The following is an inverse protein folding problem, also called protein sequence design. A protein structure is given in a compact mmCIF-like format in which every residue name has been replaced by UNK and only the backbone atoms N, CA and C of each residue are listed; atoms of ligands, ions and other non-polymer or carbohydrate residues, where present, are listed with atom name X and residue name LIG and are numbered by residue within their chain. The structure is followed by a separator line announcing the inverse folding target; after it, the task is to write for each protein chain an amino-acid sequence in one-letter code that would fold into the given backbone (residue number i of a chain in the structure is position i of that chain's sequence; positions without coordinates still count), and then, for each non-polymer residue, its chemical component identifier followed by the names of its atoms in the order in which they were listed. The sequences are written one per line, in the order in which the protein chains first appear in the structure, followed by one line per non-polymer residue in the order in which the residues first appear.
data_IF_710795999790
#
_entry.id   IF_710795999790
#
_cell.length_a   1.000
_cell.length_b   1.000
_cell.length_c   1.000
_cell.angle_alpha   90.00
_cell.angle_beta   90.00
_cell.angle_gamma   90.00
#
_symmetry.space_group_name_H-M   'P 1'
#
loop_
_entity.id
_entity.type
_entity.pdbx_description
1 polymer ?
#
# COMPACT_ATOMS: atom_id res chain seq x y z
N UNK A 1 -7.70 -26.21 -1.66
CA UNK A 1 -8.13 -26.56 -0.21
C UNK A 1 -9.51 -25.63 -0.76
N UNK A 2 -10.25 -27.01 -0.56
CA UNK A 2 -12.25 -26.76 -0.69
C UNK A 2 -12.24 -26.61 0.46
N UNK A 3 -13.06 -25.41 1.38
CA UNK A 3 -13.91 -25.74 2.46
C UNK A 3 -13.59 -24.91 3.63
N UNK A 4 -12.65 -24.09 3.69
CA UNK A 4 -11.30 -23.23 4.30
C UNK A 4 -12.39 -22.54 5.45
N UNK A 5 -12.20 -22.53 7.01
CA UNK A 5 -12.91 -21.39 7.44
C UNK A 5 -12.28 -20.23 6.92
N UNK A 6 -11.39 -19.97 6.35
CA UNK A 6 -10.97 -18.66 5.78
C UNK A 6 -11.11 -18.50 4.32
N UNK A 7 -11.45 -17.42 3.64
CA UNK A 7 -11.13 -17.03 2.52
C UNK A 7 -10.71 -15.58 1.81
N UNK A 8 -10.20 -15.25 0.56
CA UNK A 8 -10.29 -13.80 0.89
C UNK A 8 -11.40 -13.06 0.44
N UNK A 9 -11.00 -11.77 1.09
CA UNK A 9 -12.84 -11.06 1.25
C UNK A 9 -12.57 -10.07 -0.53
N UNK A 10 -13.69 -10.85 -1.24
CA UNK A 10 -13.88 -10.26 -2.32
C UNK A 10 -15.43 -10.38 -2.86
N UNK A 11 -16.36 -9.51 -1.81
CA UNK A 11 -17.84 -9.85 -2.34
C UNK A 11 -17.96 -9.19 -3.93
N UNK A 12 -18.88 -10.23 -4.41
CA UNK A 12 -19.19 -9.51 -5.99
C UNK A 12 -19.75 -8.56 -5.95
N UNK A 13 -20.46 -7.86 -4.94
CA UNK A 13 -21.46 -6.56 -4.86
C UNK A 13 -20.42 -5.85 -4.75
N UNK A 14 -19.24 -5.91 -3.86
CA UNK A 14 -18.26 -4.58 -4.73
C UNK A 14 -17.55 -4.47 -5.50
N UNK A 15 -17.01 -5.50 -6.31
CA UNK A 15 -16.47 -5.60 -7.75
C UNK A 15 -15.08 -5.51 -7.63
N UNK A 16 -14.55 -4.56 -8.26
CA UNK A 16 -13.31 -3.96 -8.40
C UNK A 16 -12.31 -3.05 -7.42
N UNK A 17 -13.85 -2.55 -6.52
CA UNK A 17 -13.27 -1.98 -4.87
C UNK A 17 -13.47 -2.83 -3.45
N UNK A 18 -13.91 -4.29 -3.84
CA UNK A 18 -13.60 -4.70 -2.44
C UNK A 18 -12.39 -5.01 -1.56
N UNK A 19 -11.46 -4.42 -2.38
CA UNK A 19 -9.66 -4.64 -1.15
C UNK A 19 -10.23 -3.22 -0.57
N UNK A 20 -10.70 -2.18 -1.15
CA UNK A 20 -10.46 -1.14 -0.32
C UNK A 20 -11.84 -1.10 0.84
N UNK A 21 -12.67 -1.98 1.08
CA UNK A 21 -13.50 -1.75 2.24
C UNK A 21 -12.93 -3.31 2.67
N UNK A 22 -12.37 -4.03 2.46
CA UNK A 22 -11.69 -4.94 3.85
C UNK A 22 -11.03 -4.54 4.93
N UNK A 23 -10.44 -3.26 4.41
CA UNK A 23 -9.70 -2.25 5.72
C UNK A 23 -10.42 -1.38 5.99
N UNK A 24 -11.39 -1.14 5.72
CA UNK A 24 -12.29 0.15 6.49
C UNK A 24 -13.67 -0.59 6.56
N UNK A 25 -14.10 -2.23 6.87
CA UNK A 25 -15.16 -2.55 7.04
C UNK A 25 -15.58 -2.53 9.02
N UNK A 26 -16.31 -1.47 9.15
CA UNK A 26 -17.40 -1.31 9.93
C UNK A 26 -19.14 -1.80 10.07
N UNK A 27 -19.40 -1.62 10.00
CA UNK A 27 -20.66 -2.23 9.46
C UNK A 27 -21.38 -1.78 8.33
N UNK A 28 -22.95 -1.94 7.98
CA UNK A 28 -23.50 -2.08 6.64
C UNK A 28 -23.31 -0.75 6.09
N UNK A 29 -23.39 0.48 7.32
CA UNK A 29 -23.27 1.62 6.43
C UNK A 29 -21.93 1.68 5.94
N UNK A 30 -20.67 1.27 6.36
CA UNK A 30 -19.20 1.62 5.75
C UNK A 30 -19.13 1.20 4.06
N UNK A 31 -19.65 0.39 3.66
CA UNK A 31 -19.79 0.27 2.52
C UNK A 31 -21.33 0.10 1.50
N UNK A 32 -20.99 0.32 0.14
CA UNK A 32 -22.31 0.42 -0.44
C UNK A 32 -22.94 -0.91 -1.02
N UNK A 33 -22.50 -2.05 -0.19
CA UNK A 33 -22.66 -3.23 -0.47
C UNK A 33 -23.44 -3.79 0.79
N UNK A 34 -23.75 -2.50 2.21
CA UNK A 34 -24.27 -3.37 3.32
C UNK A 34 -23.79 -4.26 4.09
N UNK A 35 -22.32 -4.94 3.74
CA UNK A 35 -21.25 -5.98 3.98
C UNK A 35 -21.07 -5.11 5.72
N UNK A 36 -21.09 -6.29 6.94
CA UNK A 36 -21.34 -6.41 8.12
C UNK A 36 -19.65 -7.10 8.24
N UNK A 37 -18.95 -6.92 9.51
CA UNK A 37 -17.55 -7.57 10.35
C UNK A 37 -17.52 -9.12 9.76
N UNK A 38 -18.76 -9.11 9.98
CA UNK A 38 -19.25 -11.11 9.91
C UNK A 38 -19.09 -11.70 8.66
N UNK A 39 -19.00 -10.49 7.70
CA UNK A 39 -18.96 -11.05 6.09
C UNK A 39 -17.25 -11.35 5.91
N UNK A 40 -16.31 -10.90 6.78
CA UNK A 40 -15.35 -10.84 6.58
C UNK A 40 -14.66 -11.96 7.19
N UNK A 41 -14.26 -13.02 5.75
CA UNK A 41 -13.58 -14.13 6.77
C UNK A 41 -11.99 -14.44 6.03
N UNK A 42 -11.54 -13.46 5.93
CA UNK A 42 -10.33 -13.12 5.64
C UNK A 42 -9.64 -12.68 6.63
N UNK A 43 -10.01 -12.30 7.64
CA UNK A 43 -9.31 -12.19 8.95
C UNK A 43 -8.81 -13.10 10.00
N UNK A 44 -8.34 -13.64 10.30
CA UNK A 44 -7.93 -14.90 11.09
C UNK A 44 -7.63 -14.14 12.58
N UNK A 45 -6.30 -13.31 12.98
CA UNK A 45 -6.35 -12.71 14.71
C UNK A 45 -6.59 -11.19 14.10
N UNK A 46 -7.33 -10.83 14.89
CA UNK A 46 -7.33 -9.50 14.65
C UNK A 46 -7.72 -8.98 16.14
N UNK A 47 -6.87 -7.37 15.89
CA UNK A 47 -7.32 -6.76 17.33
C UNK A 47 -9.08 -6.11 16.67
N UNK A 48 -10.11 -6.05 17.66
CA UNK A 48 -11.13 -5.62 17.45
C UNK A 48 -11.66 -4.66 17.60
N UNK A 49 -12.61 -3.49 17.18
CA UNK A 49 -12.90 -2.26 17.13
C UNK A 49 -14.38 -2.32 17.08
N UNK A 50 -14.82 -1.39 17.97
CA UNK A 50 -16.45 -0.90 18.12
C UNK A 50 -16.35 0.56 18.35
N UNK A 51 -17.74 1.51 17.70
CA UNK A 51 -17.88 2.49 17.49
C UNK A 51 -17.69 2.96 19.22
N UNK A 52 -18.32 2.38 20.23
CA UNK A 52 -19.18 2.30 21.41
C UNK A 52 -18.35 1.96 22.54
N UNK A 53 -17.57 0.84 22.47
CA UNK A 53 -17.32 -0.06 23.45
C UNK A 53 -15.47 0.30 23.26
N UNK A 54 -14.92 0.14 22.15
CA UNK A 54 -13.44 -0.33 21.91
C UNK A 54 -13.32 0.58 20.51
N UNK A 55 -13.46 2.05 20.26
CA UNK A 55 -12.98 2.84 19.15
C UNK A 55 -12.26 2.55 18.67
N UNK A 56 -11.32 3.09 17.72
CA UNK A 56 -9.49 3.07 17.54
C UNK A 56 -9.23 4.43 18.21
N UNK A 57 -9.98 5.44 18.75
CA UNK A 57 -9.33 6.63 19.64
C UNK A 57 -8.74 7.58 18.77
N UNK A 58 -8.68 7.75 17.44
CA UNK A 58 -7.72 8.49 16.49
C UNK A 58 -8.76 8.79 15.49
N UNK A 59 -8.46 9.14 14.61
CA UNK A 59 -9.38 9.71 13.34
C UNK A 59 -7.96 9.58 12.09
N UNK A 60 -8.11 8.16 11.60
CA UNK A 60 -6.89 8.04 11.07
C UNK A 60 -7.19 8.46 9.83
N UNK A 61 -8.30 8.05 9.15
CA UNK A 61 -8.89 9.10 7.98
C UNK A 61 -8.19 10.54 7.75
N UNK A 62 -8.37 11.46 8.48
CA UNK A 62 -8.33 12.84 8.54
C UNK A 62 -6.80 12.76 8.79
N UNK A 63 -6.22 11.66 9.77
CA UNK A 63 -4.61 12.05 10.05
C UNK A 63 -3.74 11.62 8.54
N UNK A 64 -4.34 10.55 7.53
CA UNK A 64 -3.78 10.26 6.50
C UNK A 64 -4.04 11.46 5.61
N UNK A 65 -5.32 11.78 5.18
CA UNK A 65 -5.83 12.83 3.91
C UNK A 65 -4.93 14.06 4.81
N UNK A 66 -4.86 14.40 5.78
CA UNK A 66 -4.29 15.95 6.49
C UNK A 66 -2.76 15.98 6.43
N UNK A 67 -2.00 14.57 6.08
CA UNK A 67 -0.67 15.51 6.08
C UNK A 67 0.57 14.02 6.55
N UNK A 68 0.09 12.95 6.61
CA UNK A 68 0.94 12.12 7.83
C UNK A 68 2.07 11.37 6.98
N UNK A 69 1.29 10.67 5.80
CA UNK A 69 2.24 9.66 4.93
C UNK A 69 1.60 9.87 3.52
N UNK A 70 2.62 9.73 2.52
CA UNK A 70 3.02 10.22 1.32
C UNK A 70 3.30 8.37 0.70
N UNK A 71 3.17 8.60 -0.24
CA UNK A 71 3.59 7.16 -0.94
C UNK A 71 4.43 7.51 -2.56
N UNK A 72 5.70 7.05 -2.34
CA UNK A 72 6.70 7.37 -3.19
C UNK A 72 6.39 6.73 -4.56
N UNK A 73 6.92 7.02 -5.62
CA UNK A 73 7.05 6.57 -6.90
C UNK A 73 7.17 5.50 -6.96
N UNK A 74 8.39 4.92 -6.23
CA UNK A 74 8.60 3.90 -5.98
C UNK A 74 7.53 2.58 -5.80
N UNK A 75 7.23 3.13 -5.41
CA UNK A 75 5.56 2.13 -4.48
C UNK A 75 4.55 1.99 -5.56
N UNK A 76 4.19 3.55 -6.54
CA UNK A 76 3.08 3.79 -7.23
C UNK A 76 3.71 2.74 -8.27
N UNK A 77 4.94 2.33 -9.12
CA UNK A 77 5.97 1.67 -9.95
C UNK A 77 5.18 0.27 -9.58
N UNK A 78 5.39 -0.32 -8.42
CA UNK A 78 5.20 -1.37 -8.15
C UNK A 78 3.62 -2.02 -8.84
N UNK A 79 2.58 -1.43 -8.93
CA UNK A 79 1.23 -2.20 -9.48
C UNK A 79 1.71 -2.28 -10.53
N UNK A 80 1.52 -3.88 -11.09
CA UNK A 80 1.22 -3.90 -12.91
C UNK A 80 0.39 -3.18 -13.65
N UNK A 81 0.60 -3.33 -14.59
CA UNK A 81 -0.10 -2.97 -16.14
C UNK A 81 -1.20 -4.63 -15.77
N UNK A 82 -2.69 -4.12 -16.30
CA UNK A 82 -3.68 -4.84 -16.36
C UNK A 82 -3.24 -6.42 -17.33
N UNK A 83 -2.29 -6.09 -18.02
CA UNK A 83 -1.93 -7.47 -18.56
C UNK A 83 -0.98 -7.92 -18.09
N UNK A 84 -0.67 -7.85 -16.32
CA UNK A 84 -0.04 -8.53 -15.84
C UNK A 84 1.56 -8.17 -15.67
N UNK A 85 2.01 -7.20 -16.25
CA UNK A 85 3.26 -6.82 -16.47
C UNK A 85 4.11 -5.63 -16.00
N UNK A 86 5.01 -5.54 -15.13
CA UNK A 86 5.73 -4.56 -14.46
C UNK A 86 5.88 -3.38 -15.68
N UNK A 87 5.69 -2.07 -15.28
CA UNK A 87 5.73 -0.81 -15.56
C UNK A 87 7.49 -0.67 -16.06
N UNK A 88 8.09 -0.04 -17.26
CA UNK A 88 9.02 0.30 -17.31
C UNK A 88 9.30 2.16 -17.00
N UNK A 89 9.74 2.17 -16.07
CA UNK A 89 9.70 3.18 -15.72
C UNK A 89 10.23 4.48 -16.49
N UNK A 90 11.54 3.70 -17.38
CA UNK A 90 11.81 4.65 -18.91
C UNK A 90 11.07 5.10 -19.83
N UNK A 91 9.87 4.00 -20.25
CA UNK A 91 9.15 3.81 -21.36
C UNK A 91 7.93 4.46 -20.81
N UNK A 92 7.22 4.22 -19.77
CA UNK A 92 6.13 4.52 -19.23
C UNK A 92 6.28 5.80 -19.27
N UNK A 93 5.20 6.63 -20.41
CA UNK A 93 5.20 7.76 -20.31
C UNK A 93 3.55 8.33 -20.55
N UNK A 94 3.42 9.34 -19.48
CA UNK A 94 1.92 9.98 -19.49
C UNK A 94 2.15 11.97 -19.46
N UNK A 95 1.40 12.17 -20.23
CA UNK A 95 0.78 13.52 -19.96
C UNK A 95 -0.55 14.01 -19.39
N UNK A 96 -1.13 13.30 -18.82
CA UNK A 96 -2.17 13.80 -17.64
C UNK A 96 -2.03 12.95 -16.46
N UNK A 97 -1.55 13.37 -15.62
CA UNK A 97 -1.26 12.68 -14.41
C UNK A 97 -2.38 11.50 -14.01
N UNK A 98 -4.10 11.77 -14.19
CA UNK A 98 -4.83 10.59 -14.38
C UNK A 98 -4.73 9.18 -15.42
N UNK A 99 -3.76 9.93 -15.95
CA UNK A 99 -3.74 8.09 -17.26
C UNK A 99 -2.56 7.35 -16.69
N UNK A 100 -1.71 7.96 -15.84
CA UNK A 100 -0.90 6.87 -14.63
C UNK A 100 -1.64 5.51 -13.88
N UNK A 101 -3.30 6.08 -13.69
CA UNK A 101 -3.64 5.34 -12.89
C UNK A 101 -4.56 4.07 -13.87
N UNK A 102 -4.30 4.55 -15.22
CA UNK A 102 -5.52 3.93 -15.82
C UNK A 102 -4.63 2.43 -16.43
N UNK A 103 -5.44 0.82 -16.73
CA UNK A 103 -5.08 -0.05 -17.31
C UNK A 103 -3.94 -0.84 -15.89
N UNK A 104 -4.16 -0.11 -14.90
CA UNK A 104 -3.13 -0.82 -13.95
C UNK A 104 -4.15 -2.15 -12.69
N UNK A 105 -3.11 -2.25 -12.48
CA UNK A 105 -3.83 -3.13 -11.25
C UNK A 105 -4.64 -2.56 -10.30
N UNK A 106 -6.03 -3.13 -9.80
CA UNK A 106 -7.17 -2.54 -9.63
C UNK A 106 -6.63 -2.04 -7.99
N UNK A 107 -6.19 -2.97 -7.53
CA UNK A 107 -5.33 -2.40 -6.04
C UNK A 107 -4.87 -0.89 -6.07
N UNK A 108 -4.09 -0.77 -7.44
CA UNK A 108 -3.50 0.86 -6.86
C UNK A 108 -4.90 1.78 -6.88
N UNK A 109 -5.81 1.75 -7.57
CA UNK A 109 -7.30 2.57 -7.00
C UNK A 109 -7.56 2.20 -5.94
N UNK A 110 -7.50 1.20 -5.24
CA UNK A 110 -8.11 0.42 -3.82
C UNK A 110 -7.11 1.55 -2.74
N UNK A 111 -6.10 1.60 -3.05
CA UNK A 111 -5.14 2.05 -1.99
C UNK A 111 -4.40 3.48 -2.16
N UNK A 112 -4.59 4.18 -3.28
CA UNK A 112 -4.29 5.70 -3.70
C UNK A 112 -5.40 5.70 -3.94
N UNK A 113 -5.38 7.41 -3.57
CA UNK A 113 -6.42 8.05 -4.18
C UNK A 113 -5.88 8.74 -5.26
N UNK A 114 -7.16 8.56 -6.00
CA UNK A 114 -7.42 8.76 -7.69
C UNK A 114 -7.73 10.05 -7.98
N UNK A 115 -7.22 11.07 -8.84
CA UNK A 115 -7.47 12.12 -9.27
C UNK A 115 -8.87 12.02 -10.04
N UNK A 116 -9.84 12.59 -9.73
CA UNK A 116 -11.60 12.64 -10.05
C UNK A 116 -12.25 11.71 -10.00
N UNK A 117 -11.77 10.86 -9.03
CA UNK A 117 -12.56 10.18 -8.42
C UNK A 117 -14.07 10.63 -7.53
N UNK A 118 -14.76 9.99 -7.32
CA UNK A 118 -16.06 10.26 -5.90
C UNK A 118 -15.72 8.61 -5.00
N UNK A 119 -15.68 9.32 -3.92
CA UNK A 119 -15.59 8.65 -2.59
C UNK A 119 -16.60 8.20 -2.39
N UNK A 120 -17.32 7.07 -2.14
CA UNK A 120 -18.45 6.85 -1.30
C UNK A 120 -18.39 7.13 0.30
N UNK A 121 -19.54 7.98 0.31
CA UNK A 121 -20.20 8.42 1.83
C UNK A 121 -19.01 8.95 3.09
N UNK A 122 -18.11 9.84 2.37
CA UNK A 122 -17.34 10.71 2.99
C UNK A 122 -17.87 11.61 4.16
N UNK A 123 -16.98 11.15 5.08
CA UNK A 123 -17.42 12.44 6.75
C UNK A 123 -16.81 13.49 6.22
N UNK A 124 -17.95 14.44 6.38
CA UNK A 124 -17.36 15.82 6.45
C UNK A 124 -17.40 16.44 4.90
N UNK A 125 -17.35 15.56 4.22
CA UNK A 125 -17.39 16.37 2.74
C UNK A 125 -16.59 15.28 1.90
N UNK A 126 -17.57 14.99 0.66
CA UNK A 126 -16.39 14.24 -0.43
C UNK A 126 -15.22 14.43 -0.74
N UNK A 127 -14.32 13.60 -0.83
CA UNK A 127 -12.86 13.58 -1.36
C UNK A 127 -13.29 13.83 -2.82
N UNK A 128 -13.68 14.51 -3.71
CA UNK A 128 -13.84 15.05 -5.12
C UNK A 128 -12.71 15.77 -5.51
N UNK A 129 -11.25 15.34 -6.28
CA UNK A 129 -10.43 15.39 -6.44
C UNK A 129 -10.53 15.47 -7.87
N UNK A 130 -10.91 16.62 -8.69
CA UNK A 130 -10.55 16.16 -9.71
C UNK A 130 -10.04 16.82 -10.30
N UNK A 131 -8.81 18.23 -9.44
CA UNK A 131 -7.87 18.54 -9.79
C UNK A 131 -7.93 20.00 -10.82
N UNK A 132 -9.37 20.68 -10.62
CA UNK A 132 -9.75 21.34 -11.25
C UNK A 132 -9.76 22.47 -10.06
N UNK A 133 -9.86 23.80 -10.38
CA UNK A 133 -9.25 25.06 -9.59
C UNK A 133 -9.72 25.18 -8.64
N UNK A 134 -11.25 24.98 -8.71
CA UNK A 134 -11.98 25.15 -6.97
C UNK A 134 -11.26 24.14 -6.16
N UNK A 135 -11.19 22.94 -6.44
CA UNK A 135 -10.40 22.15 -5.53
C UNK A 135 -8.79 22.17 -4.80
N UNK A 136 -8.21 22.69 -6.30
CA UNK A 136 -6.58 23.17 -5.82
C UNK A 136 -6.78 23.96 -4.66
N UNK A 137 -7.94 25.33 -4.66
CA UNK A 137 -8.01 26.38 -3.62
C UNK A 137 -8.67 25.49 -2.10
N UNK A 138 -8.84 24.54 -2.29
CA UNK A 138 -9.55 23.85 -0.77
C UNK A 138 -8.18 23.28 -0.23
N UNK A 139 -8.33 24.12 1.08
CA UNK A 139 -6.78 23.47 1.91
C UNK A 139 -7.23 22.13 2.12
N UNK A 140 -8.26 20.87 2.01
CA UNK A 140 -8.54 19.83 2.78
C UNK A 140 -7.98 18.87 1.34
N UNK A 141 -7.46 19.63 0.28
CA UNK A 141 -7.04 19.02 -0.85
C UNK A 141 -5.55 19.23 -1.12
N UNK A 142 -5.22 19.97 -0.01
CA UNK A 142 -3.17 20.17 -0.47
C UNK A 142 -2.58 19.12 -0.49
N UNK A 143 -2.71 18.03 0.23
CA UNK A 143 -1.97 17.00 0.48
C UNK A 143 -1.79 16.08 -1.04
N UNK A 144 -2.67 16.41 -1.97
CA UNK A 144 -2.73 15.62 -3.30
C UNK A 144 -1.71 16.49 -4.10
N UNK A 145 -1.34 17.90 -3.76
CA UNK A 145 -0.49 18.64 -4.41
C UNK A 145 0.92 18.18 -4.42
N UNK A 146 1.52 18.30 -5.60
CA UNK A 146 3.02 17.70 -5.37
C UNK A 146 3.90 19.14 -4.39
N UNK A 147 2.90 20.49 -4.81
CA UNK A 147 3.91 21.56 -3.51
C UNK A 147 4.13 20.87 -1.89
N UNK A 148 2.62 20.23 -1.38
CA UNK A 148 2.72 19.72 0.13
C UNK A 148 3.65 18.53 0.58
N UNK A 149 3.40 17.62 -0.78
CA UNK A 149 4.05 16.04 -0.82
C UNK A 149 4.38 16.12 -1.70
N UNK A 150 4.22 14.33 -2.44
CA UNK A 150 4.51 13.70 -3.58
C UNK A 150 4.26 13.33 -4.71
N UNK A 151 2.71 14.06 -4.44
CA UNK A 151 1.17 13.94 -5.28
C UNK A 151 0.77 12.72 -5.34
N UNK A 152 1.19 11.23 -4.64
CA UNK A 152 0.51 10.06 -4.62
C UNK A 152 0.39 9.79 -3.31
N UNK A 153 -1.95 9.78 -2.73
CA UNK A 153 -1.95 9.41 -1.57
C UNK A 153 -2.45 8.42 -1.20
N UNK A 154 -2.36 8.30 -0.30
CA UNK A 154 -2.69 6.40 0.30
C UNK A 154 -4.40 6.80 0.69
N UNK A 155 -5.10 5.93 0.45
CA UNK A 155 -6.66 5.66 0.27
C UNK A 155 -6.77 4.80 1.26
N UNK A 156 -5.51 3.50 1.76
CA UNK A 156 -5.61 2.41 2.48
C UNK A 156 -5.95 2.90 4.01
N UNK A 157 -7.18 2.41 4.71
CA UNK A 157 -7.91 2.50 5.93
C UNK A 157 -8.82 4.08 6.12
N UNK A 158 -8.50 5.07 4.72
CA UNK A 158 -9.48 5.64 5.02
C UNK A 158 -11.07 5.34 4.68
N UNK A 159 -11.74 5.69 5.76
CA UNK A 159 -13.12 6.04 6.11
C UNK A 159 -14.13 6.28 5.19
N UNK A 160 -14.96 5.67 4.35
CA UNK A 160 -15.95 6.50 3.60
C UNK A 160 -17.15 7.24 3.73
N UNK A 161 -17.48 6.19 5.17
CA UNK A 161 -18.54 6.19 6.11
C UNK A 161 -19.27 7.36 6.02
N UNK A 162 -20.15 8.01 5.82
CA UNK A 162 -20.99 9.16 6.16
C UNK A 162 -20.93 9.44 8.01
N UNK A 163 -20.87 10.82 8.54
CA UNK A 163 -20.84 11.04 9.57
C UNK A 163 -20.42 10.11 10.85
N UNK A 164 -19.09 10.07 10.66
CA UNK A 164 -18.54 9.29 11.36
C UNK A 164 -17.75 10.88 12.59
N UNK A 165 -17.93 10.69 13.54
CA UNK A 165 -17.30 11.53 14.78
C UNK A 165 -16.20 11.39 14.41
N UNK A 166 -15.15 12.32 14.50
CA UNK A 166 -13.43 12.11 14.83
C UNK A 166 -13.45 11.49 16.11
N UNK A 167 -12.42 10.41 15.86
CA UNK A 167 -11.87 9.10 16.71
C UNK A 167 -12.72 8.01 16.99
N UNK A 168 -14.03 7.89 16.09
CA UNK A 168 -15.03 6.84 16.05
C UNK A 168 -14.99 5.81 14.83
N UNK A 169 -13.89 6.28 14.20
CA UNK A 169 -13.57 4.97 13.49
C UNK A 169 -13.22 3.50 14.12
N UNK A 170 -13.97 2.58 13.96
CA UNK A 170 -14.18 1.26 14.45
C UNK A 170 -13.73 0.05 13.33
N UNK A 171 -13.45 0.20 12.58
CA UNK A 171 -12.60 -1.15 11.20
C UNK A 171 -11.91 -1.70 12.50
N UNK A 172 -12.23 -2.82 12.17
CA UNK A 172 -10.84 -4.27 13.29
C UNK A 172 -9.35 -4.39 12.21
N UNK A 173 -8.25 -4.58 12.96
CA UNK A 173 -7.13 -4.06 12.62
C UNK A 173 -6.59 -5.66 12.50
N UNK A 174 -6.31 -6.05 11.01
CA UNK A 174 -5.70 -7.46 10.93
C UNK A 174 -4.32 -7.69 11.41
N UNK A 175 -4.45 -8.69 12.74
CA UNK A 175 -2.85 -8.77 12.57
C UNK A 175 -2.47 -10.34 12.35
N UNK A 176 -3.27 -11.00 11.96
CA UNK A 176 -2.57 -12.13 10.76
C UNK A 176 -3.63 -12.60 9.57
N UNK A 177 -3.98 -12.57 8.30
CA UNK A 177 -4.69 -12.58 7.61
C UNK A 177 -4.48 -13.62 6.36
N UNK A 178 -5.60 -13.97 5.77
CA UNK A 178 -5.58 -15.20 4.89
C UNK A 178 -4.75 -15.06 4.02
N UNK A 179 -4.31 -13.41 3.26
CA UNK A 179 -3.42 -13.40 2.28
C UNK A 179 -2.11 -13.43 2.09
N UNK A 180 -1.72 -13.48 3.84
CA UNK A 180 -0.69 -13.38 4.50
C UNK A 180 0.43 -15.13 4.11
N UNK A 181 -0.81 -15.87 4.39
CA UNK A 181 -0.49 -17.34 4.73
C UNK A 181 -0.09 -17.50 2.99
N UNK A 182 -1.22 -17.36 2.42
CA UNK A 182 -1.28 -17.34 0.99
C UNK A 182 0.40 -17.12 0.20
N UNK A 183 0.66 -15.90 0.61
CA UNK A 183 2.28 -15.29 0.11
C UNK A 183 2.98 -15.86 0.96
N UNK A 184 3.08 -16.27 1.95
CA UNK A 184 3.94 -17.34 2.92
C UNK A 184 4.27 -18.38 2.21
N UNK A 185 3.42 -18.83 1.78
CA UNK A 185 3.13 -20.34 1.41
C UNK A 185 4.05 -20.16 -0.11
N UNK A 186 3.97 -19.34 -1.08
CA UNK A 186 4.75 -19.11 -2.11
C UNK A 186 5.91 -18.82 -2.28
N UNK A 187 6.32 -17.70 -1.30
CA UNK A 187 7.45 -17.41 -0.82
C UNK A 187 8.36 -18.79 -0.58
N UNK A 188 7.77 -19.52 0.62
CA UNK A 188 8.54 -20.23 1.11
C UNK A 188 9.01 -21.57 0.34
N UNK A 189 7.33 -21.95 -0.45
CA UNK A 189 7.81 -23.08 -1.67
C UNK A 189 9.31 -22.87 -2.60
N UNK A 190 9.26 -21.44 -3.26
CA UNK A 190 10.07 -21.27 -3.70
C UNK A 190 11.49 -20.86 -3.59
N UNK A 191 11.71 -20.13 -1.86
CA UNK A 191 12.89 -20.58 -1.81
C UNK A 191 13.70 -21.16 -0.88
N UNK A 192 12.39 -22.76 -0.53
CA UNK A 192 12.91 -23.88 -0.40
C UNK A 192 13.57 -24.67 -1.54
N UNK A 193 12.96 -24.90 -2.34
CA UNK A 193 13.16 -25.46 -3.53
C UNK A 193 13.81 -24.90 -5.18
N UNK A 194 14.15 -23.18 -4.61
CA UNK A 194 14.60 -22.59 -6.06
C UNK A 194 13.56 -22.33 -7.08
N UNK A 195 12.16 -23.15 -7.23
CA UNK A 195 11.40 -22.92 -8.40
C UNK A 195 10.15 -23.11 -7.39
N UNK A 196 8.75 -22.34 -8.38
CA UNK A 196 7.60 -22.76 -7.88
C UNK A 196 6.20 -23.29 -9.16
N UNK A 197 6.14 -24.48 -8.73
CA UNK A 197 4.82 -24.84 -9.84
C UNK A 197 3.76 -24.11 -10.22
N UNK A 198 3.35 -24.36 -11.51
CA UNK A 198 1.81 -23.61 -11.75
C UNK A 198 0.80 -23.92 -10.85
N UNK A 199 0.91 -24.64 -10.23
CA UNK A 199 -0.52 -25.60 -9.40
C UNK A 199 0.20 -24.93 -8.10
N UNK A 200 1.22 -24.68 -7.18
CA UNK A 200 0.89 -23.95 -6.25
C UNK A 200 0.82 -22.48 -6.37
N UNK A 201 1.38 -21.79 -7.47
CA UNK A 201 1.03 -20.28 -7.50
C UNK A 201 -0.23 -20.60 -8.06
N UNK A 202 -1.12 -21.62 -8.36
CA UNK A 202 -2.73 -21.39 -8.57
C UNK A 202 -3.19 -20.85 -7.32
N UNK A 203 -2.52 -21.98 -6.14
CA UNK A 203 -3.61 -22.02 -4.66
C UNK A 203 -3.14 -21.15 -3.75
N UNK A 204 -2.21 -20.15 -4.56
CA UNK A 204 -1.77 -19.45 -3.88
C UNK A 204 -1.58 -17.59 -4.14
N UNK A 205 -0.21 -17.50 -4.73
CA UNK A 205 0.00 -15.96 -5.21
C UNK A 205 -1.06 -15.50 -5.89
N UNK A 206 -1.66 -16.19 -6.99
CA UNK A 206 -2.40 -15.77 -7.86
C UNK A 206 -4.22 -16.10 -7.35
N UNK A 207 -4.38 -16.43 -6.20
CA UNK A 207 -5.30 -15.59 -5.47
C UNK A 207 -5.41 -14.14 -5.10
N UNK A 208 -4.15 -14.24 -4.89
CA UNK A 208 -4.30 -12.46 -4.46
C UNK A 208 -4.31 -11.57 -4.99
N UNK A 209 -3.41 -12.02 -6.29
CA UNK A 209 -3.15 -11.56 -7.93
C UNK A 209 -4.87 -10.93 -8.25
N UNK A 210 -5.81 -12.20 -8.42
CA UNK A 210 -6.95 -12.03 -9.15
C UNK A 210 -7.92 -11.95 -8.71
N UNK A 211 -7.73 -11.09 -7.03
CA UNK A 211 -8.89 -11.10 -6.06
C UNK A 211 -9.82 -9.95 -6.64
N UNK A 212 -9.71 -9.01 -6.88
CA UNK A 212 -10.40 -8.00 -7.93
C UNK A 212 -10.14 -7.69 -9.75
N UNK A 213 -9.05 -8.34 -9.82
CA UNK A 213 -8.18 -8.42 -11.11
C UNK A 213 -8.30 -9.36 -12.03
N UNK A 214 -9.74 -9.78 -12.05
CA UNK A 214 -10.25 -11.35 -12.86
C UNK A 214 -9.71 -11.67 -13.97
N UNK A 215 -9.63 -10.27 -15.04
CA UNK A 215 -8.68 -10.75 -16.37
C UNK A 215 -7.39 -10.14 -15.93
N UNK A 216 -6.54 -10.64 -15.39
CA UNK A 216 -5.18 -10.06 -14.95
C UNK A 216 -4.91 -11.44 -15.12
N UNK A 217 -3.70 -11.81 -16.29
CA UNK A 217 -2.94 -12.61 -16.14
C UNK A 217 -2.59 -13.86 -14.72
N UNK A 218 -2.77 -15.31 -15.06
CA UNK A 218 -1.70 -15.66 -13.92
C UNK A 218 -0.70 -15.51 -13.48
N UNK A 219 0.22 -15.31 -12.65
CA UNK A 219 1.57 -15.66 -12.53
C UNK A 219 2.06 -16.85 -12.99
N UNK A 220 2.42 -17.44 -14.32
CA UNK A 220 2.87 -18.69 -14.44
C UNK A 220 4.31 -19.23 -14.54
N UNK A 221 4.88 -19.99 -15.05
CA UNK A 221 6.17 -20.72 -15.10
C UNK A 221 6.70 -20.00 -16.32
N UNK A 222 5.38 -20.44 -17.30
CA UNK A 222 5.48 -20.02 -18.91
C UNK A 222 5.45 -18.28 -18.93
N UNK A 223 4.67 -17.50 -18.40
CA UNK A 223 3.98 -16.54 -18.86
C UNK A 223 5.73 -15.29 -17.72
N UNK A 224 6.54 -15.82 -16.78
CA UNK A 224 8.02 -15.82 -16.78
C UNK A 224 8.76 -15.74 -17.88
N UNK A 225 9.11 -16.40 -18.13
CA UNK A 225 9.57 -16.69 -19.20
C UNK A 225 9.75 -16.27 -20.41
N UNK A 226 8.29 -16.07 -20.85
CA UNK A 226 7.79 -15.18 -21.98
C UNK A 226 7.92 -13.60 -22.17
N UNK A 227 7.99 -13.32 -20.96
CA UNK A 227 8.28 -11.64 -20.47
C UNK A 227 9.65 -11.53 -20.01
N UNK A 228 10.50 -12.57 -20.17
CA UNK A 228 11.42 -12.18 -19.52
C UNK A 228 11.90 -11.26 -17.89
N UNK A 229 11.12 -12.49 -17.07
CA UNK A 229 10.47 -11.77 -15.76
C UNK A 229 11.18 -12.43 -14.85
N UNK A 230 11.63 -12.20 -13.24
CA UNK A 230 12.40 -13.03 -12.53
C UNK A 230 11.29 -13.29 -11.33
N UNK A 231 11.40 -14.79 -10.97
CA UNK A 231 9.70 -15.62 -10.48
C UNK A 231 10.02 -14.57 -9.19
N UNK A 232 11.42 -15.01 -8.53
CA UNK A 232 11.47 -14.35 -7.17
C UNK A 232 11.12 -12.88 -7.27
N UNK A 233 10.95 -12.07 -7.78
CA UNK A 233 11.29 -10.57 -8.29
C UNK A 233 9.65 -10.40 -7.83
N UNK A 234 8.49 -11.31 -8.96
CA UNK A 234 7.10 -11.10 -9.07
C UNK A 234 6.66 -11.46 -7.69
N UNK A 235 7.19 -12.59 -6.68
CA UNK A 235 6.49 -13.14 -6.09
C UNK A 235 6.99 -11.75 -4.43
N UNK A 236 7.96 -11.57 -4.90
CA UNK A 236 8.03 -10.78 -3.59
C UNK A 236 7.20 -8.95 -4.11
N UNK A 237 7.07 -8.77 -5.43
CA UNK A 237 6.30 -7.54 -6.01
C UNK A 237 4.82 -7.88 -5.44
N UNK A 238 4.48 -8.89 -5.88
CA UNK A 238 3.05 -9.42 -5.46
C UNK A 238 2.76 -9.10 -3.90
N UNK A 239 3.51 -9.35 -3.29
CA UNK A 239 3.82 -9.17 -2.00
C UNK A 239 3.56 -7.87 -1.36
N UNK A 240 4.50 -6.95 -1.92
CA UNK A 240 4.44 -5.50 -1.70
C UNK A 240 3.98 -4.96 -1.63
N UNK A 241 3.01 -5.29 -3.19
CA UNK A 241 1.51 -4.91 -3.48
C UNK A 241 0.27 -4.70 -2.61
N UNK A 242 0.26 -6.39 -1.91
CA UNK A 242 -0.67 -7.11 -0.69
C UNK A 242 -0.97 -6.05 0.11
N UNK A 243 0.62 -6.18 0.66
CA UNK A 243 0.76 -5.76 2.13
C UNK A 243 1.37 -4.15 2.01
N UNK A 244 1.18 -3.24 1.40
CA UNK A 244 1.00 -1.57 1.04
C UNK A 244 0.37 -1.09 2.44
N UNK A 245 1.08 -0.77 3.12
CA UNK A 245 0.94 0.06 4.31
C UNK A 245 0.34 -0.34 5.57
N UNK A 246 0.84 -1.93 5.09
CA UNK A 246 0.53 -2.72 6.86
C UNK A 246 1.85 -3.24 7.56
N UNK A 247 2.70 -2.34 7.51
CA UNK A 247 4.19 -2.74 8.18
C UNK A 247 4.87 -3.43 7.94
N UNK A 248 5.05 -4.57 7.24
CA UNK A 248 5.89 -5.14 6.56
C UNK A 248 7.04 -5.52 5.59
N UNK A 249 6.74 -3.81 5.06
CA UNK A 249 8.04 -3.86 3.97
C UNK A 249 9.32 -3.61 4.64
N UNK A 250 9.32 -2.94 6.14
CA UNK A 250 11.08 -2.89 6.26
C UNK A 250 11.47 -4.26 6.41
N UNK A 251 10.46 -4.65 6.91
CA UNK A 251 10.82 -6.49 7.55
C UNK A 251 11.25 -7.43 6.61
N UNK A 252 10.64 -7.02 5.50
CA UNK A 252 10.42 -7.84 4.37
C UNK A 252 12.27 -7.45 3.78
N UNK A 253 11.96 -6.20 3.81
CA UNK A 253 13.59 -6.00 2.99
C UNK A 253 14.91 -6.33 3.85
N UNK A 254 14.86 -6.61 4.88
CA UNK A 254 15.89 -6.73 5.91
C UNK A 254 16.12 -8.03 6.08
N UNK A 255 14.52 -9.22 5.54
CA UNK A 255 15.54 -10.39 5.40
C UNK A 255 15.39 -11.23 4.44
N UNK A 256 15.34 -10.04 2.96
CA UNK A 256 15.71 -10.41 2.19
C UNK A 256 17.25 -9.60 1.75
N UNK A 257 17.50 -9.44 2.22
CA UNK A 257 18.48 -8.59 2.17
C UNK A 257 18.89 -7.66 1.14
N UNK A 258 17.91 -6.47 0.90
CA UNK A 258 17.81 -6.17 -0.04
C UNK A 258 17.63 -4.51 0.58
N UNK A 259 17.89 -4.02 1.60
CA UNK A 259 17.61 -2.85 2.32
C UNK A 259 18.92 -1.81 1.83
N UNK A 260 20.10 -2.54 1.41
CA UNK A 260 21.16 -1.69 1.24
C UNK A 260 21.37 -1.36 -0.04
N UNK A 261 20.48 -1.80 -1.06
CA UNK A 261 20.10 -1.44 -2.58
C UNK A 261 18.75 -0.18 -2.38
N UNK A 262 17.68 -0.71 -1.62
CA UNK A 262 16.21 -0.03 -1.64
C UNK A 262 16.14 1.26 -0.68
N UNK A 263 16.73 1.17 0.64
CA UNK A 263 17.04 2.25 1.24
C UNK A 263 17.67 3.57 1.00
N UNK A 264 18.67 3.61 0.26
CA UNK A 264 19.55 4.60 -0.02
C UNK A 264 18.96 5.70 -1.08
N UNK A 265 18.00 5.09 -1.87
CA UNK A 265 17.29 5.76 -2.68
C UNK A 265 16.83 6.80 -2.64
N UNK A 266 16.41 7.89 -3.20
CA UNK A 266 16.08 9.16 -3.76
C UNK A 266 14.45 8.91 -3.04
N UNK A 267 13.55 9.21 -2.33
CA UNK A 267 11.87 9.53 -2.44
C UNK A 267 11.57 10.37 -3.52
N UNK A 268 10.97 10.04 -4.49
CA UNK A 268 10.75 10.24 -5.66
C UNK A 268 8.62 10.47 -5.17
N UNK A 269 7.87 11.62 -5.77
CA UNK A 269 7.03 11.55 -6.26
C UNK A 269 6.30 11.46 -7.72
N UNK A 270 5.13 12.08 -7.85
CA UNK A 270 4.68 12.17 -9.09
C UNK A 270 5.52 13.04 -10.21
N UNK A 271 5.56 12.14 -11.53
CA UNK A 271 5.98 13.10 -12.51
C UNK A 271 5.31 13.93 -13.08
N UNK A 272 5.95 15.91 -12.57
CA UNK A 272 5.48 16.72 -12.71
C UNK A 272 5.63 17.30 -13.95
N UNK A 273 6.96 17.20 -14.12
CA UNK A 273 7.32 17.86 -15.70
C UNK A 273 7.03 16.97 -16.32
N UNK A 274 6.55 17.81 -18.26
CA UNK A 274 5.89 17.26 -19.04
C UNK A 274 4.87 16.91 -18.78
N UNK A 275 4.02 16.67 -18.53
CA UNK A 275 2.66 16.34 -17.76
C UNK A 275 1.89 17.78 -17.44
N UNK A 276 0.19 17.63 -16.96
CA UNK A 276 -0.50 18.63 -16.89
C UNK A 276 -0.25 19.18 -15.45
N UNK A 277 0.44 18.60 -14.83
CA UNK A 277 0.71 19.26 -13.46
C UNK A 277 1.49 20.32 -13.00
N UNK A 278 2.35 20.70 -14.24
CA UNK A 278 2.57 22.17 -14.48
C UNK A 278 2.09 23.55 -14.67
N UNK A 279 0.34 22.85 -15.08
CA UNK A 279 -0.46 23.75 -15.09
C UNK A 279 -1.12 23.73 -13.86
N UNK A 280 -1.54 22.52 -13.01
CA UNK A 280 -2.65 22.44 -12.68
C UNK A 280 -2.14 22.89 -11.26
N UNK A 281 -0.55 22.89 -10.97
CA UNK A 281 0.20 23.02 -9.72
C UNK A 281 1.22 23.68 -10.14
N UNK A 282 1.22 25.09 -10.44
CA UNK A 282 2.64 25.83 -11.13
C UNK A 282 3.36 26.09 -9.66
N UNK A 283 3.06 26.39 -8.30
CA UNK A 283 3.90 26.15 -7.16
C UNK A 283 4.67 25.05 -7.02
N UNK A 284 4.36 23.86 -7.54
CA UNK A 284 5.22 23.20 -7.67
C UNK A 284 7.05 23.04 -8.27
N UNK A 285 6.78 24.03 -8.94
CA UNK A 285 7.85 24.44 -10.02
C UNK A 285 9.02 24.55 -9.25
N UNK A 286 9.21 25.24 -7.86
CA UNK A 286 10.54 25.16 -6.91
C UNK A 286 11.40 24.33 -6.60
N UNK A 287 10.36 22.77 -6.82
CA UNK A 287 10.62 22.02 -6.28
C UNK A 287 11.87 21.23 -7.20
N UNK A 288 12.79 20.56 -6.47
CA UNK A 288 13.58 19.42 -7.68
C UNK A 288 12.76 18.52 -7.87
N UNK A 289 13.19 17.86 -9.28
CA UNK A 289 12.81 16.95 -9.95
C UNK A 289 13.77 16.14 -10.99
N UNK A 290 13.86 14.90 -10.93
CA UNK A 290 14.88 14.03 -11.21
C UNK A 290 15.14 14.11 -12.68
N UNK A 291 15.77 13.15 -13.28
CA UNK A 291 16.18 13.42 -14.65
C UNK A 291 14.68 12.64 -15.54
N UNK A 292 13.46 12.38 -15.22
CA UNK A 292 12.09 11.60 -15.43
C UNK A 292 11.42 12.88 -15.44
N UNK A 293 11.63 13.94 -14.63
CA UNK A 293 10.66 15.34 -14.04
C UNK A 293 9.79 14.43 -13.20
N UNK A 294 10.37 14.13 -12.40
CA UNK A 294 9.63 13.49 -10.53
C UNK A 294 10.02 14.88 -10.03
N UNK A 295 9.12 14.95 -9.03
CA UNK A 295 9.50 15.62 -7.58
C UNK A 295 10.45 14.77 -6.63
N UNK A 296 11.42 15.11 -6.59
CA UNK A 296 12.25 14.65 -5.91
C UNK A 296 11.88 15.34 -4.23
N UNK A 297 11.40 14.78 -3.68
CA UNK A 297 11.16 14.77 -1.47
C UNK A 297 11.65 14.56 -0.89
N UNK A 298 13.33 13.45 -0.83
CA UNK A 298 14.12 13.31 0.16
C UNK A 298 15.46 13.39 -0.74
N UNK A 299 16.60 13.10 -0.49
CA UNK A 299 17.56 12.98 -1.44
C UNK A 299 18.89 12.60 -0.16
N UNK A 300 19.85 11.98 -0.28
CA UNK A 300 20.92 11.62 0.38
C UNK A 300 20.73 10.72 2.15
N UNK A 301 19.71 9.52 1.64
CA UNK A 301 19.52 8.58 2.46
C UNK A 301 20.67 7.21 2.54
N UNK A 302 20.93 7.53 3.45
CA UNK A 302 22.00 6.19 3.41
C UNK A 302 21.36 5.21 4.21
N UNK A 303 22.53 3.81 4.25
CA UNK A 303 21.97 2.89 5.11
C UNK A 303 23.47 1.45 5.58
N UNK A 304 23.44 1.24 5.95
CA UNK A 304 24.71 0.81 6.85
C UNK A 304 24.31 -0.61 7.43
N UNK A 305 25.50 -1.80 7.70
CA UNK A 305 24.61 -3.50 7.41
C UNK A 305 24.00 -2.91 9.53
N UNK A 306 24.83 -2.26 10.26
CA UNK A 306 23.77 -1.79 11.59
C UNK A 306 22.95 -1.84 11.21
N UNK A 307 22.15 -1.42 10.24
CA UNK A 307 20.29 -1.26 10.30
C UNK A 307 19.37 -2.52 10.40
N UNK A 308 20.64 -3.60 9.90
CA UNK A 308 19.54 -4.70 9.73
C UNK A 308 19.19 -5.06 11.64
N UNK A 309 20.01 -4.68 11.93
CA UNK A 309 19.78 -4.81 13.58
C UNK A 309 18.90 -3.88 14.09
N UNK A 310 18.05 -3.84 15.38
CA UNK A 310 17.51 -2.70 16.43
C UNK A 310 18.53 -2.50 17.28
N UNK A 311 18.55 -0.88 17.35
CA UNK A 311 19.17 -0.12 17.91
C UNK A 311 19.26 -0.52 19.84
N UNK A 312 20.28 -1.10 20.60
CA UNK A 312 19.70 -0.68 21.80
C UNK A 312 19.56 0.36 22.56
N UNK A 313 18.27 0.62 23.24
CA UNK A 313 17.98 1.73 23.82
C UNK A 313 19.39 2.57 24.70
N UNK A 314 19.18 3.58 24.67
CA UNK A 314 20.05 4.35 24.85
C UNK A 314 20.19 4.75 26.75
N UNK A 315 19.17 4.33 26.95
CA UNK A 315 19.02 4.14 28.54
C UNK A 315 19.56 3.02 28.98
N UNK A 316 19.37 1.79 28.38
CA UNK A 316 20.21 0.54 28.76
C UNK A 316 21.50 0.43 28.55
N UNK A 317 22.58 1.77 27.92
CA UNK A 317 23.35 1.86 27.51
C UNK A 317 24.16 2.69 28.08
N UNK A 318 23.41 3.03 29.60
CA UNK A 318 24.15 4.54 30.88
C UNK A 318 24.69 2.86 31.54
N UNK A 319 25.92 3.22 31.94
CA UNK A 319 26.50 2.09 32.92
C UNK A 319 25.69 1.92 34.15
N UNK A 320 24.90 0.97 34.24
CA UNK A 320 24.55 0.47 35.60
C UNK A 320 25.90 0.40 36.44
N UNK A 321 26.12 1.11 37.41
CA UNK A 321 27.29 0.38 38.29
C UNK A 321 27.21 -0.80 38.64
N UNK A 322 27.59 -1.73 37.70
CA UNK A 322 27.65 -3.14 38.32
C UNK A 322 28.66 -3.35 39.25
N UNK A 323 28.08 -3.14 40.57
CA UNK A 323 29.37 -3.36 41.61
C UNK A 323 29.66 -5.08 42.28
N UNK A 324 28.84 -5.58 41.12
CA UNK A 324 28.64 -7.33 41.29
C UNK A 324 28.61 -8.09 40.35
N UNK A 325 29.38 -8.17 39.36
CA UNK A 325 29.64 -9.36 38.23
C UNK A 325 30.62 -9.53 38.55
N UNK A 326 30.91 -10.13 39.48
CA UNK A 326 32.11 -11.53 39.90
C UNK A 326 31.29 -12.90 39.63
N UNK A 327 32.01 -13.34 37.99
CA UNK A 327 31.32 -14.30 37.77
C UNK A 327 31.93 -15.58 38.90
N UNK A 328 31.03 -16.76 39.19
CA UNK A 328 31.54 -17.57 40.07
C UNK A 328 32.84 -18.25 39.49
N UNK A 329 34.11 -18.55 39.99
CA UNK A 329 35.38 -18.55 39.62
C UNK A 329 34.67 -20.35 40.08
#
# INVERSE_FOLDING_TARGET
MAGGAFELFAPQELGTEAYKYLFILENEKSNPASINKTGNKEYIFTRRHDPVINSIGFNITQGRLGNALYVTRKMANMYLQSNGLPINPQTWNYTKVDDEYKNRDNRMNNQLMVPGQTYWGTNGGRIDWSGNAAEIANASHRNFMPQTGMGYFPHKWCSERDGVPTGMEAYDFPIIRYAEVLLNYAEAVFERDGQISDEDLAISLNLTRKRINSEMPDLTNDFVTANNLDMRTEIRRERTIEFFDENFRIDDLKRWKTAEDEMPMNLTGVKWKGTDFENRWPDASFKEKDGEGCIIHEKGRNWHEKHYLLPLPTDQLKPVSYTHLTLPT
#
